data_IF_955547473124
#
_entry.id   IF_955547473124
#
_cell.length_a   1.000
_cell.length_b   1.000
_cell.length_c   1.000
_cell.angle_alpha   90.00
_cell.angle_beta   90.00
_cell.angle_gamma   90.00
#
_symmetry.space_group_name_H-M   'P 1'
#
loop_
_entity.id
_entity.type
_entity.pdbx_description
1 polymer ?
#
# COMPACT_ATOMS: atom_id res chain seq x y z
N UNK A 1 17.69 -12.10 -3.30
CA UNK A 1 18.03 -11.03 -2.42
C UNK A 1 17.81 -11.51 -0.97
N UNK A 2 16.72 -10.72 -0.91
CA UNK A 2 16.50 -11.21 0.63
C UNK A 2 16.94 -12.52 1.56
N UNK A 3 16.72 -13.54 1.23
CA UNK A 3 17.23 -14.64 1.04
C UNK A 3 18.18 -14.82 1.44
N UNK A 4 19.40 -14.37 0.43
CA UNK A 4 20.70 -14.27 0.32
C UNK A 4 21.19 -13.64 1.62
N UNK A 5 20.63 -12.32 1.61
CA UNK A 5 21.21 -11.66 2.52
C UNK A 5 20.33 -12.16 4.28
N UNK A 6 19.72 -13.34 4.56
CA UNK A 6 19.24 -13.84 5.17
C UNK A 6 20.16 -14.64 6.14
N UNK A 7 20.36 -15.71 4.71
CA UNK A 7 21.72 -16.35 4.79
C UNK A 7 22.80 -15.74 5.10
N UNK A 8 23.90 -14.96 4.49
CA UNK A 8 24.43 -14.26 5.08
C UNK A 8 24.72 -13.67 6.29
N UNK A 9 23.45 -12.97 6.73
CA UNK A 9 23.10 -12.88 8.62
C UNK A 9 23.06 -14.69 9.67
N UNK A 10 23.47 -15.27 8.66
CA UNK A 10 22.59 -16.70 9.90
C UNK A 10 21.61 -16.93 10.48
N UNK A 11 20.64 -16.19 9.54
CA UNK A 11 19.14 -16.83 10.11
C UNK A 11 18.90 -17.94 9.35
N UNK A 12 18.39 -18.43 10.34
CA UNK A 12 17.38 -20.09 9.84
C UNK A 12 16.54 -19.38 9.02
N UNK A 13 16.12 -20.02 7.64
CA UNK A 13 14.99 -19.63 6.51
C UNK A 13 13.94 -20.32 6.88
N UNK A 14 14.16 -21.57 7.76
CA UNK A 14 12.88 -22.25 8.55
C UNK A 14 11.78 -21.03 9.49
N UNK A 15 10.37 -21.43 8.46
CA UNK A 15 9.65 -20.69 9.21
C UNK A 15 8.42 -21.56 10.36
N UNK A 16 8.37 -21.28 11.59
CA UNK A 16 7.88 -21.77 12.05
C UNK A 16 6.46 -23.12 11.98
N UNK A 17 6.18 -23.67 12.93
CA UNK A 17 4.92 -24.68 12.03
C UNK A 17 3.68 -24.06 12.03
N UNK A 18 2.78 -23.88 11.00
CA UNK A 18 1.62 -23.01 10.90
C UNK A 18 1.99 -21.95 10.73
N UNK A 19 2.73 -20.84 10.51
CA UNK A 19 3.06 -19.48 10.34
C UNK A 19 3.32 -19.86 8.60
N UNK A 20 3.63 -20.32 8.17
CA UNK A 20 3.76 -20.65 6.19
C UNK A 20 2.76 -20.29 5.68
N UNK A 21 1.92 -20.70 5.76
CA UNK A 21 0.33 -20.28 5.44
C UNK A 21 0.24 -19.26 5.19
N UNK A 22 -0.13 -18.46 6.66
CA UNK A 22 0.05 -17.29 6.67
C UNK A 22 1.09 -16.33 5.91
N UNK A 23 2.41 -16.41 5.86
CA UNK A 23 3.06 -15.37 5.21
C UNK A 23 2.57 -15.54 3.11
N UNK A 24 1.78 -17.51 3.15
CA UNK A 24 1.53 -17.19 1.50
C UNK A 24 0.80 -16.46 1.67
N UNK A 25 -0.61 -16.46 2.26
CA UNK A 25 -1.39 -15.51 2.44
C UNK A 25 -1.64 -13.66 2.35
N UNK A 26 -0.44 -13.29 3.17
CA UNK A 26 -0.21 -12.20 2.75
C UNK A 26 0.22 -11.56 1.84
N UNK A 27 1.38 -12.61 1.26
CA UNK A 27 2.11 -12.57 0.03
C UNK A 27 1.48 -11.94 -0.89
N UNK A 28 0.22 -13.17 -1.11
CA UNK A 28 -0.97 -12.90 -2.28
C UNK A 28 -1.24 -11.70 -2.32
N UNK A 29 -2.04 -11.27 -1.31
CA UNK A 29 -2.86 -10.06 -0.80
C UNK A 29 -1.84 -8.99 -1.50
N UNK A 30 -0.52 -9.01 -0.67
CA UNK A 30 0.18 -7.73 -0.86
C UNK A 30 1.34 -7.60 -2.57
N UNK A 31 1.24 -8.80 -3.00
CA UNK A 31 2.35 -8.84 -4.30
C UNK A 31 1.40 -8.89 -5.52
N UNK A 32 0.53 -10.16 -4.66
CA UNK A 32 -0.05 -10.59 -6.51
C UNK A 32 -1.60 -10.31 -6.58
N UNK A 33 -2.32 -10.27 -5.66
CA UNK A 33 -3.84 -9.24 -5.90
C UNK A 33 -3.64 -7.82 -5.93
N UNK A 34 -3.25 -7.39 -5.05
CA UNK A 34 -3.19 -5.36 -5.12
C UNK A 34 -2.23 -5.08 -6.41
N UNK A 35 -0.67 -5.70 -6.68
CA UNK A 35 -0.03 -5.38 -7.84
C UNK A 35 -1.10 -5.39 -9.27
N UNK A 36 -1.61 -6.80 -9.17
CA UNK A 36 -2.16 -7.39 -10.44
C UNK A 36 -3.33 -6.64 -10.62
N UNK A 37 -4.34 -6.15 -9.76
CA UNK A 37 -5.28 -5.30 -9.60
C UNK A 37 -4.97 -3.68 -9.99
N UNK A 38 -4.07 -3.88 -9.15
CA UNK A 38 -3.54 -1.66 -9.30
C UNK A 38 -2.97 -1.64 -10.99
N UNK A 39 -2.07 -2.80 -11.41
CA UNK A 39 -1.45 -2.38 -12.84
C UNK A 39 -3.00 -2.94 -13.98
N UNK A 40 -3.39 -3.83 -13.52
CA UNK A 40 -5.00 -3.81 -14.69
C UNK A 40 -6.06 -2.40 -14.60
N UNK A 41 -6.32 -2.03 -13.19
CA UNK A 41 -7.04 -0.35 -13.19
C UNK A 41 -6.43 0.28 -13.79
N UNK A 42 -4.84 0.44 -13.86
CA UNK A 42 -4.42 1.78 -14.10
C UNK A 42 -4.44 2.07 -15.59
N UNK A 43 -4.67 0.35 -16.48
CA UNK A 43 -5.11 0.70 -18.02
C UNK A 43 -6.30 1.22 -18.38
N UNK A 44 -7.34 1.18 -17.17
CA UNK A 44 -8.80 1.51 -17.61
C UNK A 44 -8.93 3.16 -17.43
N UNK A 45 -8.16 3.77 -16.24
CA UNK A 45 -8.35 5.13 -15.67
C UNK A 45 -6.82 5.44 -15.66
N UNK A 46 -7.13 7.28 -15.65
CA UNK A 46 -6.15 8.38 -16.20
C UNK A 46 -5.41 8.01 -14.50
N UNK A 47 -3.85 8.07 -14.60
CA UNK A 47 -3.02 7.54 -13.64
C UNK A 47 -3.23 8.48 -12.32
N UNK A 48 -3.55 9.69 -12.75
CA UNK A 48 -4.00 10.51 -11.48
C UNK A 48 -5.33 10.42 -10.78
N UNK A 49 -6.10 9.67 -11.61
CA UNK A 49 -7.61 9.57 -11.39
C UNK A 49 -7.22 7.89 -9.81
N UNK A 50 -6.53 6.94 -10.11
CA UNK A 50 -5.92 5.91 -10.04
C UNK A 50 -5.10 6.44 -8.76
N UNK A 51 -4.61 7.40 -8.70
CA UNK A 51 -3.93 7.92 -7.34
C UNK A 51 -4.61 8.02 -6.34
N UNK A 52 -5.71 8.74 -6.68
CA UNK A 52 -6.73 9.27 -6.34
C UNK A 52 -7.44 8.20 -5.27
N UNK A 53 -8.08 7.44 -6.27
CA UNK A 53 -8.54 5.83 -5.37
C UNK A 53 -7.95 5.37 -4.77
N UNK A 54 -6.71 5.34 -5.39
CA UNK A 54 -5.29 4.38 -4.30
C UNK A 54 -5.38 5.01 -2.64
N UNK A 55 -5.23 6.12 -3.07
CA UNK A 55 -5.32 7.05 -1.94
C UNK A 55 -6.35 6.80 -0.70
N UNK A 56 -7.71 6.13 -1.03
CA UNK A 56 -8.57 5.72 0.03
C UNK A 56 -8.14 4.45 1.11
N UNK A 57 -7.09 3.56 0.90
CA UNK A 57 -6.18 2.59 1.65
C UNK A 57 -6.46 2.89 2.80
N UNK A 58 -5.91 3.77 3.43
CA UNK A 58 -5.91 4.38 4.92
C UNK A 58 -7.35 4.47 5.36
N UNK A 59 -8.47 4.69 4.67
CA UNK A 59 -10.19 4.52 5.22
C UNK A 59 -10.06 3.44 5.02
N UNK A 60 -10.19 2.53 3.92
CA UNK A 60 -10.38 0.86 4.40
C UNK A 60 -9.60 0.16 5.60
N UNK A 61 -8.07 0.90 5.85
CA UNK A 61 -7.61 0.39 7.24
C UNK A 61 -8.19 0.18 8.22
N UNK A 62 -8.50 1.75 8.49
CA UNK A 62 -9.21 2.39 9.52
C UNK A 62 -10.92 2.02 9.59
N UNK A 63 -11.40 1.18 8.55
CA UNK A 63 -12.72 0.84 8.81
C UNK A 63 -12.34 -0.62 9.40
N UNK A 64 -11.50 -1.75 8.25
CA UNK A 64 -11.03 -2.91 8.82
C UNK A 64 -10.52 -3.06 10.54
N UNK A 65 -10.32 -1.88 10.77
CA UNK A 65 -9.40 -2.07 12.42
C UNK A 65 -10.87 -1.67 13.21
N UNK A 66 -11.73 -0.67 12.78
CA UNK A 66 -13.08 -0.84 13.43
C UNK A 66 -13.54 -1.41 14.10
N UNK A 67 -14.24 -2.58 12.84
CA UNK A 67 -14.82 -3.66 12.94
C UNK A 67 -14.12 -5.15 13.66
N UNK A 68 -12.88 -5.10 13.68
CA UNK A 68 -11.86 -6.18 14.00
C UNK A 68 -12.12 -6.22 15.49
N UNK A 69 -12.04 -6.90 16.34
CA UNK A 69 -11.77 -7.65 17.54
C UNK A 69 -10.58 -6.82 17.90
N UNK A 70 -9.84 -5.95 18.69
CA UNK A 70 -8.63 -5.70 19.34
C UNK A 70 -8.06 -4.58 18.32
N UNK A 71 -8.95 -4.00 17.58
CA UNK A 71 -8.60 -3.28 16.33
C UNK A 71 -7.93 -2.13 16.81
N UNK A 72 -6.61 -1.39 16.20
CA UNK A 72 -6.37 -0.10 16.92
C UNK A 72 -7.27 1.27 15.96
N UNK A 73 -8.51 1.33 16.49
CA UNK A 73 -9.54 2.10 15.97
C UNK A 73 -8.73 3.73 15.87
N UNK A 74 -8.94 4.00 15.14
CA UNK A 74 -8.56 6.03 14.84
C UNK A 74 -9.29 6.37 15.82
N UNK A 75 -9.33 7.62 16.70
CA UNK A 75 -9.74 8.49 17.14
C UNK A 75 -10.32 9.57 16.15
N UNK A 76 -11.26 10.54 17.03
CA UNK A 76 -11.70 11.79 15.95
C UNK A 76 -10.66 12.61 14.89
N UNK A 77 -9.89 12.32 15.84
CA UNK A 77 -8.45 13.61 14.99
C UNK A 77 -7.71 12.47 13.91
N UNK A 78 -7.97 11.77 13.97
CA UNK A 78 -7.21 10.47 13.42
C UNK A 78 -8.04 10.62 12.06
N UNK A 79 -9.72 9.96 11.86
CA UNK A 79 -10.35 9.82 11.17
C UNK A 79 -10.55 11.59 10.32
N UNK A 80 -10.40 12.49 11.39
CA UNK A 80 -10.39 13.79 10.21
C UNK A 80 -9.33 14.45 9.43
N UNK A 81 -8.09 13.63 9.91
CA UNK A 81 -6.58 13.41 9.22
C UNK A 81 -7.09 12.52 8.04
N UNK A 82 -7.00 11.42 8.51
CA UNK A 82 -7.40 10.60 7.33
C UNK A 82 -8.59 11.17 5.43
N UNK A 83 -9.46 11.82 6.28
CA UNK A 83 -10.20 12.52 5.59
C UNK A 83 -9.67 13.69 4.50
N UNK A 84 -8.97 14.32 5.52
CA UNK A 84 -8.13 15.59 5.08
C UNK A 84 -7.27 15.28 3.90
N UNK A 85 -6.53 14.06 4.41
CA UNK A 85 -5.35 13.46 3.41
C UNK A 85 -5.95 12.92 2.39
N UNK A 86 -7.15 12.35 2.15
CA UNK A 86 -7.58 11.63 1.04
C UNK A 86 -7.98 13.23 0.13
N UNK A 87 -8.67 14.46 1.22
CA UNK A 87 -9.07 15.40 0.14
C UNK A 87 -7.72 16.37 -0.44
N UNK A 88 -6.75 15.83 0.13
CA UNK A 88 -5.35 16.80 -0.42
C UNK A 88 -4.53 16.30 -1.61
N UNK A 89 -4.97 15.07 -1.25
CA UNK A 89 -4.62 14.34 -2.79
C UNK A 89 -5.75 14.47 -4.23
N UNK A 90 -6.87 14.57 -3.75
CA UNK A 90 -8.00 15.27 -4.79
C UNK A 90 -7.40 16.60 -4.93
N UNK A 91 -7.09 17.73 -3.95
CA UNK A 91 -6.38 18.96 -4.71
C UNK A 91 -5.33 18.72 -5.36
N UNK A 92 -4.57 18.25 -4.94
CA UNK A 92 -2.94 17.65 -5.33
C UNK A 92 -3.12 17.11 -6.60
N UNK A 93 -3.53 16.40 -7.69
CA UNK A 93 -4.12 15.38 -8.26
C UNK A 93 -4.86 15.99 -9.53
N UNK A 94 -5.69 17.32 -9.09
CA UNK A 94 -6.84 18.04 -9.67
C UNK A 94 -6.00 19.03 -11.07
N UNK A 95 -5.17 19.63 -11.12
CA UNK A 95 -4.50 19.97 -12.57
C UNK A 95 -4.44 18.87 -13.21
N UNK A 96 -4.02 17.72 -12.98
CA UNK A 96 -3.66 16.46 -14.09
C UNK A 96 -4.85 15.62 -14.31
N UNK A 97 -6.33 15.77 -13.48
CA UNK A 97 -7.80 15.75 -14.48
C UNK A 97 -8.12 16.23 -14.79
N UNK A 98 -8.02 17.97 -15.20
CA UNK A 98 -8.26 18.68 -15.46
C UNK A 98 -7.53 18.80 -17.27
N UNK A 99 -6.19 18.32 -16.88
CA UNK A 99 -5.09 18.48 -18.19
C UNK A 99 -5.72 16.67 -19.01
N UNK A 100 -5.79 15.67 -18.12
CA UNK A 100 -6.43 14.26 -19.05
C UNK A 100 -7.43 14.74 -19.54
N UNK A 101 -8.59 15.59 -19.06
CA UNK A 101 -9.63 15.70 -19.88
C UNK A 101 -9.67 15.78 -21.39
N UNK A 102 -8.59 17.11 -21.55
CA UNK A 102 -8.44 17.72 -22.76
C UNK A 102 -7.00 16.41 -23.52
N UNK A 103 -6.57 16.51 -23.48
CA UNK A 103 -5.02 15.10 -24.10
C UNK A 103 -5.29 13.62 -23.75
N UNK A 104 -5.90 12.89 -22.63
CA UNK A 104 -6.03 12.12 -22.22
C UNK A 104 -6.97 10.78 -22.41
N UNK A 105 -8.24 11.10 -23.03
CA UNK A 105 -9.19 10.74 -23.74
C UNK A 105 -9.02 9.91 -25.11
N UNK A 106 -8.07 10.91 -25.80
CA UNK A 106 -8.10 10.21 -26.84
C UNK A 106 -6.96 9.14 -27.45
N UNK A 107 -6.18 8.54 -26.22
CA UNK A 107 -5.40 7.56 -27.09
C UNK A 107 -5.56 6.55 -25.52
N UNK A 108 -6.15 5.64 -25.72
CA UNK A 108 -6.41 4.23 -24.68
C UNK A 108 -6.70 3.89 -23.54
N UNK A 109 -7.60 5.15 -23.32
CA UNK A 109 -8.33 4.95 -21.83
C UNK A 109 -9.28 3.92 -22.16
N UNK A 110 -9.68 2.61 -21.94
CA UNK A 110 -10.82 1.98 -21.93
C UNK A 110 -12.10 2.35 -22.02
N UNK A 111 -13.04 2.20 -22.62
CA UNK A 111 -14.49 2.28 -22.33
C UNK A 111 -15.27 1.88 -21.46
N UNK A 112 -14.38 1.89 -20.14
CA UNK A 112 -15.04 1.11 -18.61
C UNK A 112 -14.58 1.91 -17.81
N UNK A 113 -14.51 3.00 -17.47
CA UNK A 113 -13.75 3.66 -16.45
C UNK A 113 -14.28 3.04 -14.95
N UNK A 114 -15.72 2.79 -15.29
CA UNK A 114 -16.25 2.33 -13.74
C UNK A 114 -15.66 1.21 -13.04
N UNK A 115 -15.47 0.47 -14.29
CA UNK A 115 -14.78 -1.44 -14.03
C UNK A 115 -13.30 -1.03 -13.45
N UNK A 116 -12.65 0.05 -14.12
CA UNK A 116 -11.57 0.76 -14.10
C UNK A 116 -11.35 1.11 -12.15
N UNK A 117 -12.30 1.54 -11.67
CA UNK A 117 -12.45 2.33 -10.23
C UNK A 117 -12.58 0.68 -9.55
N UNK A 118 -13.83 -0.22 -10.19
CA UNK A 118 -13.76 -1.31 -8.99
C UNK A 118 -12.69 -1.78 -8.71
N UNK A 119 -12.13 -2.24 -9.75
CA UNK A 119 -10.82 -3.08 -9.94
C UNK A 119 -9.69 -2.54 -8.37
N UNK A 120 -9.34 -0.96 -8.76
CA UNK A 120 -8.48 -0.04 -7.99
C UNK A 120 -9.17 -0.05 -6.83
N UNK A 121 -10.43 -0.14 -6.14
CA UNK A 121 -11.18 -0.67 -4.93
C UNK A 121 -10.82 -1.64 -4.79
N UNK A 122 -10.74 -2.95 -5.34
CA UNK A 122 -10.20 -3.59 -5.31
C UNK A 122 -9.14 -4.41 -4.74
N UNK A 123 -8.39 -3.53 -5.13
CA UNK A 123 -6.60 -3.42 -5.10
C UNK A 123 -6.56 -3.05 -4.04
N UNK A 124 -7.06 -1.96 -3.57
CA UNK A 124 -6.48 -1.09 -2.22
C UNK A 124 -6.94 -1.67 -0.96
N UNK A 125 -8.04 -2.56 -1.32
CA UNK A 125 -8.75 -3.28 -0.36
C UNK A 125 -8.08 -4.92 -0.04
N UNK A 126 -7.27 -5.50 -1.00
CA UNK A 126 -6.48 -6.36 -1.17
C UNK A 126 -5.23 -5.79 0.09
N UNK A 127 -4.91 -4.82 -0.55
CA UNK A 127 -3.97 -4.20 0.38
C UNK A 127 -4.08 -4.12 1.84
N UNK A 128 -5.12 -3.59 1.93
CA UNK A 128 -5.79 -3.15 3.58
C UNK A 128 -5.94 -4.71 4.59
N UNK A 129 -6.34 -5.40 3.57
CA UNK A 129 -6.53 -6.86 4.26
C UNK A 129 -5.24 -7.41 4.62
N UNK A 130 -4.15 -7.39 3.36
CA UNK A 130 -2.99 -7.80 3.95
C UNK A 130 -1.73 -7.19 5.09
N UNK A 131 -2.31 -6.26 4.97
CA UNK A 131 -1.29 -4.84 6.25
C UNK A 131 -2.05 -5.44 7.37
N UNK A 132 -3.27 -5.38 8.07
CA UNK A 132 -4.47 -5.52 8.86
C UNK A 132 -3.91 -7.83 9.44
N UNK A 133 -4.02 -8.41 8.50
CA UNK A 133 -3.43 -9.74 8.63
C UNK A 133 -1.90 -9.73 8.85
N UNK A 134 -1.25 -9.20 8.33
CA UNK A 134 0.21 -8.95 8.41
C UNK A 134 0.52 -8.65 9.64
N UNK A 135 -0.09 -7.32 10.46
CA UNK A 135 -0.28 -7.00 12.05
C UNK A 135 -0.33 -8.49 12.83
N UNK A 136 -1.63 -8.76 12.25
CA UNK A 136 -2.79 -9.96 13.63
C UNK A 136 -1.70 -10.78 13.80
N UNK A 137 -1.58 -11.92 12.46
CA UNK A 137 -0.64 -12.92 12.59
C UNK A 137 0.21 -12.58 13.70
N UNK A 138 1.29 -11.74 13.83
CA UNK A 138 2.44 -11.53 14.81
C UNK A 138 3.31 -12.83 14.26
N UNK A 139 3.75 -12.68 13.55
CA UNK A 139 4.89 -13.35 13.15
C UNK A 139 6.40 -13.65 13.38
N UNK A 140 6.69 -14.85 14.56
CA UNK A 140 8.13 -15.26 15.32
C UNK A 140 9.09 -15.39 14.34
N UNK A 141 9.16 -15.77 13.14
CA UNK A 141 10.11 -15.37 12.13
C UNK A 141 10.64 -14.21 11.67
N UNK A 142 11.77 -13.82 11.68
CA UNK A 142 12.90 -13.01 11.40
C UNK A 142 12.02 -11.80 10.75
N UNK A 143 12.17 -10.69 10.81
CA UNK A 143 11.43 -9.90 9.27
C UNK A 143 11.88 -9.90 8.02
N UNK A 144 13.03 -10.04 7.91
CA UNK A 144 13.96 -10.62 6.25
C UNK A 144 13.55 -11.48 5.82
N UNK A 145 13.05 -13.28 7.20
CA UNK A 145 12.55 -14.30 6.49
C UNK A 145 10.61 -14.16 6.21
N UNK A 146 11.01 -13.43 6.78
CA UNK A 146 8.92 -13.53 6.41
C UNK A 146 8.86 -12.94 5.19
N UNK A 147 9.29 -11.64 5.05
CA UNK A 147 9.03 -10.44 3.61
C UNK A 147 9.84 -11.45 2.77
N UNK A 148 10.65 -12.40 2.79
CA UNK A 148 11.42 -13.29 1.88
C UNK A 148 10.51 -14.19 1.34
N UNK A 149 9.76 -14.83 2.34
CA UNK A 149 8.74 -15.87 2.15
C UNK A 149 6.97 -15.22 1.43
N UNK A 150 7.29 -14.27 1.69
CA UNK A 150 5.78 -13.52 1.53
C UNK A 150 6.04 -12.93 -0.22
N UNK A 151 7.55 -12.61 -0.77
CA UNK A 151 8.16 -12.04 -1.80
C UNK A 151 7.97 -13.30 -2.73
N UNK A 152 8.38 -14.53 -2.25
CA UNK A 152 8.76 -16.18 -3.03
C UNK A 152 7.77 -16.51 -3.43
N UNK A 153 6.36 -16.48 -2.68
CA UNK A 153 5.06 -16.92 -2.75
C UNK A 153 4.49 -16.31 -3.63
N UNK A 154 4.87 -14.81 -3.34
CA UNK A 154 4.20 -14.18 -4.51
C UNK A 154 4.40 -14.29 -5.94
N UNK A 155 5.86 -14.46 -6.09
CA UNK A 155 6.34 -14.53 -6.92
C UNK A 155 6.37 -15.25 -8.07
N UNK A 156 6.56 -16.52 -7.67
CA UNK A 156 5.94 -17.91 -7.86
C UNK A 156 4.51 -17.61 -8.45
N UNK A 157 3.34 -17.44 -7.86
CA UNK A 157 1.92 -17.70 -7.97
C UNK A 157 2.26 -16.46 -9.19
N UNK A 158 3.03 -15.19 -9.21
CA UNK A 158 2.86 -14.31 -10.64
C UNK A 158 3.09 -14.97 -11.70
N UNK A 159 4.56 -15.52 -11.50
CA UNK A 159 5.34 -16.52 -12.64
C UNK A 159 3.89 -17.99 -12.71
N UNK A 160 3.32 -18.64 -12.29
CA UNK A 160 2.36 -19.17 -12.96
C UNK A 160 1.70 -18.66 -13.77
N UNK A 161 1.09 -17.24 -13.67
CA UNK A 161 0.28 -16.51 -14.36
C UNK A 161 0.59 -16.07 -15.35
N UNK A 162 1.80 -15.48 -15.54
CA UNK A 162 2.76 -15.17 -16.31
C UNK A 162 2.91 -16.40 -17.39
N UNK A 163 3.15 -17.49 -17.11
CA UNK A 163 3.19 -18.47 -17.83
C UNK A 163 2.10 -19.12 -18.66
N UNK A 164 1.14 -19.55 -17.76
CA UNK A 164 -0.29 -19.69 -17.87
C UNK A 164 -1.25 -18.84 -19.51
N UNK A 165 -0.68 -17.79 -18.87
CA UNK A 165 -1.55 -16.38 -20.23
C UNK A 165 -0.68 -16.26 -20.78
N UNK A 166 0.37 -16.96 -21.24
CA UNK A 166 1.05 -16.25 -22.56
C UNK A 166 2.30 -15.02 -22.69
N UNK A 167 2.07 -14.75 -20.85
CA UNK A 167 2.66 -13.37 -20.69
C UNK A 167 3.85 -13.22 -21.28
N UNK A 168 4.89 -14.06 -21.09
CA UNK A 168 6.34 -14.43 -21.63
C UNK A 168 6.48 -14.18 -22.28
N UNK A 169 5.71 -14.53 -23.16
CA UNK A 169 6.03 -14.62 -24.97
C UNK A 169 5.75 -13.00 -25.64
N UNK A 170 5.02 -12.04 -24.89
CA UNK A 170 4.36 -11.01 -25.03
C UNK A 170 5.56 -9.59 -24.18
N UNK A 171 6.61 -10.43 -23.74
CA UNK A 171 7.72 -9.53 -22.89
C UNK A 171 8.49 -9.08 -23.85
N UNK A 172 8.44 -7.95 -23.99
CA UNK A 172 9.84 -7.34 -24.83
C UNK A 172 11.05 -7.04 -23.46
N UNK A 173 12.17 -7.59 -24.10
CA UNK A 173 13.16 -7.44 -22.59
C UNK A 173 14.05 -6.54 -23.55
N UNK A 174 14.30 -5.17 -22.57
CA UNK A 174 14.90 -4.21 -22.44
C UNK A 174 16.32 -4.19 -21.79
N UNK A 175 17.21 -3.33 -21.82
CA UNK A 175 18.64 -3.01 -20.94
C UNK A 175 17.85 -2.48 -19.57
N UNK A 176 17.14 -1.19 -20.55
CA UNK A 176 16.16 0.06 -19.57
C UNK A 176 14.77 -1.19 -18.53
N UNK A 177 14.87 -1.58 -19.43
CA UNK A 177 13.48 -2.51 -18.57
C UNK A 177 13.77 -3.47 -17.48
N UNK A 178 15.41 -4.02 -17.91
CA UNK A 178 15.92 -5.06 -16.91
C UNK A 178 16.73 -4.11 -15.68
N UNK A 179 17.25 -2.68 -15.99
CA UNK A 179 17.76 -1.81 -15.07
C UNK A 179 16.51 -1.17 -14.09
N UNK A 180 15.11 -1.52 -14.87
CA UNK A 180 14.30 -0.86 -13.56
C UNK A 180 13.70 -1.99 -12.61
N UNK A 181 13.67 -3.47 -12.99
CA UNK A 181 13.42 -4.50 -12.79
C UNK A 181 14.36 -4.78 -11.28
N UNK A 182 16.01 -4.58 -11.40
CA UNK A 182 16.83 -4.26 -10.74
C UNK A 182 16.54 -2.88 -9.32
N UNK A 183 15.78 -1.91 -10.25
CA UNK A 183 15.89 -0.86 -9.51
C UNK A 183 15.12 -1.16 -8.39
N UNK A 184 13.72 -1.55 -9.01
CA UNK A 184 12.82 -1.72 -8.03
C UNK A 184 12.78 -3.10 -6.97
N UNK A 185 13.54 -4.11 -7.36
CA UNK A 185 14.18 -5.00 -6.37
C UNK A 185 14.60 -4.76 -5.41
N UNK A 186 15.74 -3.79 -5.44
CA UNK A 186 16.73 -3.09 -4.46
C UNK A 186 15.70 -2.10 -3.57
N UNK A 187 15.46 -1.54 -4.40
CA UNK A 187 14.45 0.02 -3.42
C UNK A 187 13.72 -0.51 -2.74
N UNK A 188 12.37 -0.82 -4.22
CA UNK A 188 11.00 -1.08 -3.50
C UNK A 188 11.19 -2.35 -2.71
N UNK A 189 11.38 -3.71 -2.81
CA UNK A 189 11.85 -4.65 -2.73
C UNK A 189 12.67 -5.26 -1.11
N UNK A 190 13.43 -5.04 -1.48
CA UNK A 190 14.76 -5.41 -0.47
C UNK A 190 14.61 -4.02 0.75
N UNK A 191 14.22 -2.70 -0.09
CA UNK A 191 14.53 -1.56 1.64
C UNK A 191 13.05 -0.94 1.45
N UNK A 192 12.12 -1.45 0.95
CA UNK A 192 10.82 -0.66 1.04
C UNK A 192 9.73 -1.63 1.73
N UNK A 193 9.96 -2.84 1.22
CA UNK A 193 9.26 -3.95 1.81
C UNK A 193 9.53 -4.26 3.21
N UNK A 194 10.62 -4.34 3.20
CA UNK A 194 10.89 -4.96 4.42
C UNK A 194 10.80 -3.77 5.49
N UNK A 195 11.17 -2.53 5.46
CA UNK A 195 10.78 -1.67 6.19
C UNK A 195 9.26 -1.49 6.42
N UNK A 196 8.99 -1.84 5.46
CA UNK A 196 7.23 -1.64 5.83
C UNK A 196 6.52 -2.66 6.65
N UNK A 197 6.91 -4.16 5.74
CA UNK A 197 6.96 -5.31 6.97
C UNK A 197 7.40 -5.07 8.38
N UNK A 198 8.69 -4.51 8.51
CA UNK A 198 8.81 -4.37 10.25
C UNK A 198 8.18 -3.22 10.56
N UNK A 199 7.67 -2.09 9.88
CA UNK A 199 6.83 -1.53 10.43
C UNK A 199 5.40 -1.65 11.05
N UNK A 200 4.96 -2.44 10.26
CA UNK A 200 3.41 -3.46 10.52
C UNK A 200 3.76 -4.41 11.80
N UNK A 201 4.78 -4.36 12.17
CA UNK A 201 5.24 -5.36 13.82
C UNK A 201 5.11 -4.55 14.58
N UNK A 202 5.61 -3.64 14.35
CA UNK A 202 5.76 -2.35 15.54
C UNK A 202 4.57 -1.41 15.79
N UNK A 203 4.42 -0.90 14.87
CA UNK A 203 3.42 0.81 15.23
C UNK A 203 1.62 -0.10 14.16
N UNK A 204 0.91 0.84 14.91
CA UNK A 204 -0.36 0.32 14.43
C UNK A 204 -0.56 0.59 12.67
N UNK A 205 -1.30 -0.17 12.02
CA UNK A 205 -1.67 0.28 10.70
C UNK A 205 -1.70 1.02 10.07
N UNK A 206 -3.01 1.87 11.16
CA UNK A 206 -3.70 2.61 10.48
C UNK A 206 -2.79 4.08 10.72
N UNK A 207 -1.52 3.85 11.38
CA UNK A 207 -0.56 5.07 11.01
C UNK A 207 0.35 4.98 10.41
N UNK A 208 0.84 3.73 9.55
CA UNK A 208 1.69 3.04 8.62
C UNK A 208 1.13 3.67 7.44
N UNK A 209 -0.44 3.38 7.50
CA UNK A 209 -1.05 3.17 6.15
C UNK A 209 -0.89 4.82 5.52
N UNK A 210 -0.40 6.01 6.54
CA UNK A 210 -0.41 7.54 6.33
C UNK A 210 0.61 7.38 5.12
N UNK A 211 1.51 6.38 4.84
CA UNK A 211 2.57 7.14 3.78
C UNK A 211 2.02 6.61 2.06
N UNK A 212 0.86 6.38 2.27
CA UNK A 212 0.29 6.53 0.92
C UNK A 212 -0.62 7.95 0.41
N UNK A 213 0.07 9.08 1.69
CA UNK A 213 -1.00 10.33 1.61
C UNK A 213 0.75 10.93 1.11
N UNK A 214 1.80 10.30 1.28
CA UNK A 214 3.09 10.62 1.31
C UNK A 214 3.87 10.48 -0.32
N UNK A 215 3.20 9.65 -0.57
CA UNK A 215 3.75 9.36 -2.19
C UNK A 215 3.70 10.49 -3.13
N UNK A 216 2.22 10.36 -3.41
CA UNK A 216 2.09 11.54 -4.49
C UNK A 216 2.50 13.06 -4.15
N UNK A 217 3.04 13.28 -2.39
CA UNK A 217 3.88 14.43 -2.85
C UNK A 217 5.18 14.30 -3.29
N UNK A 218 5.71 13.02 -3.09
CA UNK A 218 7.27 12.69 -3.42
C UNK A 218 7.45 13.09 -4.52
N UNK A 219 6.60 12.17 -5.37
CA UNK A 219 5.99 12.19 -6.96
C UNK A 219 6.27 13.10 -7.33
N UNK A 220 5.37 13.74 -6.68
CA UNK A 220 5.47 15.10 -7.65
C UNK A 220 6.64 16.31 -7.21
N UNK A 221 7.54 16.20 -6.24
CA UNK A 221 8.65 16.65 -6.15
C UNK A 221 9.83 16.24 -6.81
N UNK A 222 9.86 15.05 -7.53
CA UNK A 222 10.95 14.18 -7.85
C UNK A 222 10.58 14.62 -9.82
N UNK A 223 9.00 15.00 -10.18
CA UNK A 223 8.42 15.45 -10.99
C UNK A 223 9.39 17.08 -11.59
N UNK A 224 9.35 17.66 -10.00
CA UNK A 224 9.49 19.04 -10.13
C UNK A 224 11.47 19.19 -10.18
N UNK A 225 12.04 18.18 -9.68
CA UNK A 225 13.46 18.13 -9.16
C UNK A 225 14.34 17.43 -10.53
N UNK A 226 13.96 16.39 -10.82
CA UNK A 226 14.30 15.88 -12.15
C UNK A 226 13.96 15.74 -13.36
N UNK A 227 12.45 16.33 -13.47
CA UNK A 227 11.68 16.39 -15.28
C UNK A 227 11.65 18.03 -15.09
N UNK A 228 11.93 19.24 -14.16
CA UNK A 228 11.82 20.31 -14.14
C UNK A 228 10.69 21.07 -14.42
N UNK A 229 9.30 20.41 -13.91
CA UNK A 229 8.31 20.48 -13.73
C UNK A 229 7.84 21.66 -13.31
N UNK A 230 6.60 22.62 -13.42
CA UNK A 230 6.44 23.67 -13.07
C UNK A 230 5.37 23.26 -11.74
N UNK A 231 5.47 23.27 -10.41
CA UNK A 231 4.65 23.50 -9.62
C UNK A 231 3.06 24.45 -10.18
N UNK A 232 2.22 23.81 -9.68
CA UNK A 232 0.87 24.16 -9.79
C UNK A 232 0.98 25.09 -8.43
N UNK A 233 -0.13 26.34 -7.95
CA UNK A 233 -0.35 26.49 -7.02
C UNK A 233 -1.23 25.75 -5.95
N UNK A 234 -2.22 25.05 -7.07
CA UNK A 234 -3.21 23.74 -6.45
C UNK A 234 -2.43 23.19 -5.88
N UNK A 235 -1.11 22.97 -6.39
CA UNK A 235 -0.12 21.16 -5.94
C UNK A 235 0.26 21.46 -4.91
N UNK A 236 0.68 22.64 -4.73
CA UNK A 236 1.88 23.16 -2.99
C UNK A 236 0.47 22.88 -2.17
N UNK A 237 -0.78 23.58 -2.12
CA UNK A 237 -1.77 23.63 -1.47
C UNK A 237 -1.92 22.55 -0.95
N UNK A 238 -2.26 21.30 -1.74
CA UNK A 238 -2.60 19.97 -1.91
C UNK A 238 -1.43 19.56 -1.20
N UNK A 239 -0.29 19.54 -1.19
CA UNK A 239 0.97 18.92 -0.94
C UNK A 239 0.74 19.60 1.14
N UNK A 240 1.08 20.81 1.50
CA UNK A 240 0.25 21.42 2.48
C UNK A 240 -0.70 20.84 3.55
N UNK A 241 -1.81 20.59 2.55
CA UNK A 241 -3.46 19.71 3.18
C UNK A 241 -2.56 18.28 3.84
N UNK A 242 -1.80 17.64 2.74
CA UNK A 242 -1.72 16.36 3.16
C UNK A 242 -0.57 16.05 4.22
N UNK A 243 0.39 16.75 4.28
CA UNK A 243 1.07 17.03 5.42
C UNK A 243 0.82 17.81 7.01
N UNK A 244 -0.51 18.38 6.56
CA UNK A 244 -1.33 18.33 7.85
C UNK A 244 -2.30 17.66 8.44
N UNK A 245 -2.39 16.34 7.15
CA UNK A 245 -3.43 15.26 7.47
C UNK A 245 -2.52 13.99 8.14
N UNK A 246 -1.18 13.92 7.90
CA UNK A 246 -0.40 12.99 8.30
C UNK A 246 0.01 13.24 9.97
N UNK A 247 0.18 14.81 10.06
CA UNK A 247 0.66 14.55 11.43
C UNK A 247 -0.55 14.63 12.16
N UNK A 248 -1.45 14.81 12.06
CA UNK A 248 -2.66 15.11 12.12
C UNK A 248 -3.26 13.05 12.72
N UNK A 249 -2.55 12.64 11.76
CA UNK A 249 -3.30 10.82 11.96
C UNK A 249 -1.75 10.72 12.79
N UNK A 250 -1.09 10.88 12.38
CA UNK A 250 0.41 10.37 13.88
C UNK A 250 0.36 10.54 14.88
N UNK A 251 0.03 12.09 15.18
CA UNK A 251 -0.03 12.14 16.43
C UNK A 251 -1.30 11.80 17.23
N UNK A 252 -2.22 11.31 16.17
CA UNK A 252 -3.50 10.71 16.89
C UNK A 252 -3.29 9.78 18.24
N UNK A 253 -4.09 9.55 18.86
CA UNK A 253 -3.85 8.47 20.10
C UNK A 253 -4.52 7.26 19.03
N UNK A 254 -3.80 6.02 18.92
CA UNK A 254 -4.71 4.38 18.57
C UNK A 254 -5.90 4.03 19.91
N UNK A 255 -6.96 4.41 19.99
CA UNK A 255 -8.38 3.93 21.28
C UNK A 255 -7.87 2.77 21.30
N UNK A 256 -6.72 2.11 21.72
CA UNK A 256 -7.10 0.92 22.58
C UNK A 256 -7.69 0.56 24.47
N UNK A 257 -7.92 1.78 24.98
CA UNK A 257 -8.23 1.97 25.92
C UNK A 257 -9.75 1.70 26.47
N UNK A 258 -10.39 1.87 25.62
CA UNK A 258 -11.83 2.14 25.99
C UNK A 258 -12.80 0.49 26.46
N UNK A 259 -12.08 -0.40 25.73
CA UNK A 259 -12.76 -2.17 25.73
C UNK A 259 -12.24 -2.67 26.71
N UNK A 260 -10.55 -2.55 27.50
CA UNK A 260 -10.45 -3.05 28.36
C UNK A 260 -10.49 -2.68 29.53
N UNK A 261 -11.05 -1.63 29.97
CA UNK A 261 -11.98 -0.44 31.08
C UNK A 261 -12.99 -1.01 31.30
N UNK A 262 -13.42 -1.47 30.17
CA UNK A 262 -15.19 -2.02 30.35
C UNK A 262 -15.26 -3.42 30.38
N UNK A 263 -14.19 -4.00 29.65
CA UNK A 263 -14.58 -5.64 29.93
C UNK A 263 -14.03 -6.04 31.62
N UNK A 264 -12.62 -5.42 32.17
CA UNK A 264 -12.71 -5.20 33.47
C UNK A 264 -14.00 -4.90 34.35
N UNK A 265 -14.49 -3.61 34.38
CA UNK A 265 -15.46 -3.38 34.94
C UNK A 265 -17.08 -4.35 34.62
N UNK A 266 -17.07 -5.21 33.54
CA UNK A 266 -17.94 -6.56 33.76
C UNK A 266 -17.72 -7.56 34.14
N UNK A 267 -16.18 -8.04 34.29
CA UNK A 267 -16.09 -8.93 35.57
C UNK A 267 -15.79 -8.57 36.81
N UNK A 268 -15.87 -7.20 37.27
CA UNK A 268 -15.94 -6.81 38.37
C UNK A 268 -17.28 -6.78 39.34
N UNK A 269 -18.42 -6.92 38.20
CA UNK A 269 -19.27 -6.78 38.57
C UNK A 269 -20.40 -8.37 39.04
N UNK A 270 -19.68 -9.29 38.78
CA UNK A 270 -19.97 -10.63 38.72
C UNK A 270 -19.51 -11.44 40.31
#
# INVERSE_FOLDING_TARGET
LIVLISVMRGKSLRVPKGEGWKLVLVGLLFMSANNMLLTWGEQMVASGFASLVVSTMPIMIALIEMVMPDGDALNKRGWAGTILGTFGIGVLVWPSLHAGTTHGLADGVSSRPLLGVLVLLGAALAFAIGSVLSRRFRFTADTFVATGWQVGAAGIFNAMIAVGSGGLHRAVWTWTGFGAIVYLSIFGSLFGLVAFTYLLQHVAVTKVSTYAFVNPVIAVLLGVLFLHERLAKTEIAGMGVIVCAVAMVVYSRVDRGKREIMGMAGEAVE
#
